data_IF_759820633006
#
_entry.id   IF_759820633006
#
_cell.length_a   1.000
_cell.length_b   1.000
_cell.length_c   1.000
_cell.angle_alpha   90.00
_cell.angle_beta   90.00
_cell.angle_gamma   90.00
#
_symmetry.space_group_name_H-M   'P 1'
#
loop_
_entity.id
_entity.type
_entity.pdbx_description
1 polymer ?
#
# COMPACT_ATOMS: atom_id res chain seq x y z
N UNK A 1 -1.21 7.82 -0.19
CA UNK A 1 -2.07 6.81 -0.79
C UNK A 1 -3.33 7.50 -0.67
N UNK A 2 -4.31 7.06 -1.60
CA UNK A 2 -5.80 6.76 -1.12
C UNK A 2 -5.89 5.86 -1.28
N UNK A 3 -6.66 4.69 -0.37
CA UNK A 3 -6.83 3.17 -0.59
C UNK A 3 -8.67 3.09 -0.63
N UNK A 4 -9.45 2.68 -1.35
CA UNK A 4 -10.76 2.93 -1.98
C UNK A 4 -10.85 0.91 -1.90
N UNK A 5 -12.04 0.63 -0.93
CA UNK A 5 -12.28 -1.14 -0.40
C UNK A 5 -13.34 -1.16 -1.40
N UNK A 6 -14.05 -2.16 -1.50
CA UNK A 6 -15.23 -2.65 -2.77
C UNK A 6 -16.39 -2.58 -1.59
N UNK A 7 -15.94 -2.68 -0.23
CA UNK A 7 -17.36 -3.09 0.83
C UNK A 7 -16.58 -2.21 2.39
N UNK A 8 -17.62 -1.82 3.12
CA UNK A 8 -17.19 -0.95 4.37
C UNK A 8 -16.33 -2.17 5.55
N UNK A 9 -15.28 -1.06 5.59
CA UNK A 9 -14.49 -2.08 6.37
C UNK A 9 -15.25 -2.59 8.26
N UNK A 10 -14.68 -3.60 9.08
CA UNK A 10 -15.29 -3.89 9.69
C UNK A 10 -14.88 -2.70 11.45
N UNK A 11 -13.70 -2.31 11.29
CA UNK A 11 -13.13 -2.20 12.08
C UNK A 11 -12.47 -0.21 11.07
N UNK A 12 -11.95 0.53 11.67
CA UNK A 12 -10.96 1.57 11.65
C UNK A 12 -9.53 1.03 11.61
N UNK A 13 -9.16 1.28 9.89
CA UNK A 13 -7.45 0.94 9.46
C UNK A 13 -6.74 1.81 10.48
N UNK A 14 -5.87 1.05 11.27
CA UNK A 14 -4.32 1.65 12.20
C UNK A 14 -3.43 1.48 11.18
N UNK A 15 -2.11 2.19 11.16
CA UNK A 15 -0.28 2.40 10.65
C UNK A 15 -0.27 0.88 10.72
N UNK A 16 -0.72 -0.24 11.56
CA UNK A 16 0.13 -1.25 12.05
C UNK A 16 -0.66 -2.07 11.14
N UNK A 17 -1.52 -1.82 10.62
CA UNK A 17 -2.83 -3.17 9.99
C UNK A 17 -1.98 -3.18 8.27
N UNK A 18 -0.83 -1.95 8.14
CA UNK A 18 -0.68 -1.87 6.62
C UNK A 18 0.88 -1.39 6.64
N UNK A 19 1.42 -2.58 5.88
CA UNK A 19 2.90 -2.58 5.91
C UNK A 19 3.15 -2.36 4.36
N UNK A 20 3.85 -0.85 4.37
CA UNK A 20 4.58 -0.79 3.29
C UNK A 20 6.05 -0.71 2.90
N UNK A 21 6.44 -1.27 2.08
CA UNK A 21 7.45 -1.18 1.15
C UNK A 21 7.98 -1.03 -0.10
N UNK A 22 9.15 -0.56 -0.50
CA UNK A 22 9.33 0.39 -1.82
C UNK A 22 10.68 -0.33 -2.20
N UNK A 23 11.04 -0.39 -3.67
CA UNK A 23 11.90 -0.71 -4.06
C UNK A 23 12.06 -0.34 -5.47
N UNK A 24 13.48 -0.28 -6.05
CA UNK A 24 13.56 -0.03 -7.74
C UNK A 24 14.07 -1.27 -8.46
N UNK A 25 13.78 -1.39 -9.81
CA UNK A 25 14.29 -2.26 -10.47
C UNK A 25 15.77 -2.20 -11.21
N UNK A 26 16.44 -2.76 -11.86
CA UNK A 26 17.50 -2.80 -12.34
C UNK A 26 16.77 -1.74 -13.75
N UNK A 27 17.75 -0.83 -14.63
CA UNK A 27 17.06 -0.45 -16.02
C UNK A 27 18.20 -1.09 -16.84
N UNK A 28 17.67 -2.44 -16.80
CA UNK A 28 18.37 -3.20 -17.81
C UNK A 28 17.27 -4.08 -18.48
N UNK A 29 17.42 -4.48 -20.20
CA UNK A 29 16.91 -4.94 -21.11
C UNK A 29 17.04 -6.92 -20.03
N UNK A 30 17.08 -7.40 -19.54
CA UNK A 30 16.89 -8.56 -18.87
C UNK A 30 15.56 -8.73 -17.77
N UNK A 31 14.64 -9.39 -18.59
CA UNK A 31 13.45 -9.71 -18.45
C UNK A 31 13.83 -10.41 -16.87
N UNK A 32 12.92 -10.15 -15.89
CA UNK A 32 13.15 -10.32 -14.55
C UNK A 32 13.73 -9.81 -14.08
N UNK A 33 14.57 -8.86 -13.60
CA UNK A 33 15.40 -7.80 -13.05
C UNK A 33 14.92 -7.83 -11.43
N UNK A 34 16.02 -8.33 -10.23
CA UNK A 34 15.57 -8.36 -8.67
C UNK A 34 15.09 -6.96 -8.33
N UNK A 35 14.19 -7.00 -7.24
CA UNK A 35 14.12 -5.84 -6.38
C UNK A 35 15.23 -5.20 -5.92
N UNK A 36 15.77 -4.14 -5.82
CA UNK A 36 16.99 -3.54 -5.71
C UNK A 36 16.41 -2.65 -4.44
N UNK A 37 17.26 -1.95 -3.76
CA UNK A 37 17.27 -0.58 -2.84
C UNK A 37 15.78 -0.98 -1.76
N UNK A 38 15.40 -1.97 -1.17
CA UNK A 38 14.49 -1.78 -0.29
C UNK A 38 14.21 -1.11 0.46
N UNK A 39 13.29 -0.81 0.67
CA UNK A 39 13.04 0.12 2.05
C UNK A 39 11.42 -0.62 2.72
N UNK A 40 11.91 -0.22 3.57
CA UNK A 40 10.59 -0.67 5.01
C UNK A 40 10.28 1.02 5.02
N UNK A 41 8.62 1.41 4.48
CA UNK A 41 8.46 2.72 4.49
C UNK A 41 7.68 2.79 6.13
N UNK A 42 8.03 3.58 6.68
CA UNK A 42 6.57 3.71 7.94
C UNK A 42 5.50 4.47 7.18
N UNK A 43 4.20 4.18 7.73
CA UNK A 43 3.42 4.71 7.89
C UNK A 43 3.06 6.04 8.92
N UNK A 44 2.86 7.18 8.52
CA UNK A 44 3.16 8.03 9.58
C UNK A 44 1.57 8.70 9.58
N UNK A 45 0.49 8.50 9.22
CA UNK A 45 -0.72 8.73 9.33
C UNK A 45 -1.76 7.89 8.66
N UNK A 46 -2.83 7.78 8.77
CA UNK A 46 -4.26 6.87 8.31
C UNK A 46 -5.18 7.87 8.63
N UNK A 47 -6.05 8.10 7.44
CA UNK A 47 -6.97 9.00 7.64
C UNK A 47 -8.15 8.48 7.37
N UNK A 48 -9.25 8.20 8.02
CA UNK A 48 -10.47 7.88 7.39
C UNK A 48 -11.19 9.14 5.88
N UNK A 49 -11.46 8.60 5.05
CA UNK A 49 -12.06 9.72 3.94
C UNK A 49 -14.02 9.48 3.79
N UNK A 50 -14.01 7.79 4.02
CA UNK A 50 -15.26 7.54 4.15
C UNK A 50 -15.62 5.94 4.87
N UNK A 51 -16.47 5.72 4.99
CA UNK A 51 -16.39 4.32 5.17
C UNK A 51 -15.59 3.21 4.12
N UNK A 52 -15.61 3.36 3.02
CA UNK A 52 -15.05 2.49 2.07
C UNK A 52 -13.28 2.55 1.49
N UNK A 53 -13.04 4.13 2.19
CA UNK A 53 -11.63 5.04 1.66
C UNK A 53 -10.69 5.54 3.06
N UNK A 54 -9.21 5.61 3.09
CA UNK A 54 -8.75 5.63 3.57
C UNK A 54 -7.67 6.79 2.74
N UNK A 55 -7.51 7.49 3.46
CA UNK A 55 -5.89 8.22 3.16
C UNK A 55 -4.59 7.85 3.95
N UNK A 56 -3.76 7.47 3.35
CA UNK A 56 -2.51 6.95 4.32
C UNK A 56 -1.01 7.80 3.68
N UNK A 57 -0.77 8.20 4.46
CA UNK A 57 0.83 9.15 4.42
C UNK A 57 2.19 8.04 5.11
N UNK A 58 3.03 8.32 4.32
CA UNK A 58 4.71 7.63 3.96
C UNK A 58 5.42 8.44 4.26
N UNK A 59 6.40 8.33 5.38
CA UNK A 59 7.78 8.95 5.42
C UNK A 59 8.78 9.05 4.27
N UNK A 60 8.88 8.36 3.39
CA UNK A 60 9.77 8.56 2.18
C UNK A 60 8.85 8.44 0.79
N UNK A 61 7.61 9.02 0.86
CA UNK A 61 7.42 8.69 -0.74
C UNK A 61 8.22 9.63 -1.38
N UNK A 62 8.33 8.42 -2.58
CA UNK A 62 9.63 9.31 -3.77
C UNK A 62 9.26 8.87 -5.07
N UNK A 63 9.32 9.39 -6.12
CA UNK A 63 8.76 9.49 -7.37
C UNK A 63 10.21 8.03 -7.72
N UNK A 64 9.59 7.44 -8.63
CA UNK A 64 10.45 6.54 -9.64
C UNK A 64 10.67 5.32 -8.84
N UNK A 65 9.64 4.95 -7.45
CA UNK A 65 9.79 3.46 -6.99
C UNK A 65 8.49 2.70 -7.13
N UNK A 66 8.50 1.82 -6.95
CA UNK A 66 7.50 0.78 -6.84
C UNK A 66 7.40 0.58 -4.97
N UNK A 67 6.03 0.67 -4.98
CA UNK A 67 5.43 0.31 -3.63
C UNK A 67 4.72 -0.75 -3.67
N UNK A 68 4.80 -1.53 -2.58
CA UNK A 68 4.43 -2.57 -2.31
C UNK A 68 3.45 -2.46 -0.84
N UNK A 69 2.50 -2.86 -0.91
CA UNK A 69 1.65 -2.79 0.27
C UNK A 69 0.72 -4.19 0.51
N UNK A 70 1.24 -4.79 2.10
CA UNK A 70 1.31 -5.50 2.68
C UNK A 70 -0.13 -5.56 3.35
N UNK A 71 -1.74 -6.10 3.09
CA UNK A 71 -3.06 -6.06 4.18
C UNK A 71 -2.66 -6.99 5.38
N UNK A 72 -3.28 -7.28 6.23
CA UNK A 72 -3.24 -7.86 7.34
C UNK A 72 -4.68 -8.46 6.97
N UNK A 73 -4.91 -9.51 8.11
CA UNK A 73 -6.11 -9.94 7.98
C UNK A 73 -7.32 -8.90 8.29
N UNK A 74 -7.58 -8.01 7.09
CA UNK A 74 -9.24 -7.21 7.13
C UNK A 74 -9.94 -7.80 6.77
N UNK A 75 -11.15 -7.76 7.69
CA UNK A 75 -12.95 -7.90 7.01
C UNK A 75 -13.80 -6.91 6.84
N UNK A 76 -14.67 -7.02 5.65
CA UNK A 76 -15.79 -6.45 5.56
C UNK A 76 -16.52 -6.35 7.12
N UNK A 77 -17.57 -5.40 7.17
CA UNK A 77 -18.91 -5.22 8.10
C UNK A 77 -19.45 -6.13 7.88
N UNK A 78 -19.75 -7.39 6.89
CA UNK A 78 -20.24 -8.22 6.40
C UNK A 78 -19.90 -9.58 6.94
N UNK A 79 -18.55 -9.06 7.15
CA UNK A 79 -17.65 -10.45 8.03
C UNK A 79 -16.68 -11.43 6.91
N UNK A 80 -16.62 -11.03 5.88
CA UNK A 80 -16.08 -11.17 4.19
C UNK A 80 -14.32 -10.53 4.75
N UNK A 81 -14.14 -11.89 4.60
CA UNK A 81 -12.03 -10.97 4.65
C UNK A 81 -11.97 -11.42 3.17
N UNK A 82 -11.07 -9.71 2.84
CA UNK A 82 -9.92 -9.03 2.07
C UNK A 82 -9.52 -10.83 1.17
N UNK A 83 -9.89 -10.35 -0.09
CA UNK A 83 -9.34 -11.63 -0.86
C UNK A 83 -7.73 -10.95 -1.49
N UNK A 84 -7.71 -9.62 -1.86
CA UNK A 84 -6.43 -9.41 -2.36
C UNK A 84 -5.63 -9.22 -1.15
N UNK A 85 -4.59 -9.23 -0.64
CA UNK A 85 -3.83 -8.36 0.42
C UNK A 85 -2.48 -7.74 0.26
N UNK A 86 -2.37 -8.28 -1.07
CA UNK A 86 -0.60 -8.22 -1.63
C UNK A 86 -1.44 -7.21 -2.83
N UNK A 87 -0.41 -5.96 -3.13
CA UNK A 87 -0.54 -4.71 -4.26
C UNK A 87 0.88 -4.35 -4.13
N UNK A 88 0.81 -3.89 -5.48
CA UNK A 88 2.14 -3.47 -6.14
C UNK A 88 1.81 -1.87 -6.99
N UNK A 89 2.54 -0.47 -6.60
CA UNK A 89 2.03 0.59 -7.36
C UNK A 89 3.10 1.26 -7.87
N UNK A 90 3.41 1.79 -8.89
CA UNK A 90 4.72 2.65 -9.03
C UNK A 90 4.43 3.83 -9.42
N UNK A 91 5.28 4.89 -8.35
CA UNK A 91 4.96 6.15 -8.11
C UNK A 91 5.34 6.85 -9.28
N UNK A 92 4.86 7.16 -10.74
CA UNK A 92 5.79 7.63 -11.72
C UNK A 92 5.72 9.02 -11.34
N UNK A 93 4.72 9.61 -10.94
CA UNK A 93 4.73 11.02 -11.16
C UNK A 93 3.90 11.31 -9.60
N UNK A 94 4.56 12.31 -9.06
CA UNK A 94 3.69 12.99 -7.75
C UNK A 94 3.56 14.16 -7.93
N UNK A 95 2.47 14.39 -7.72
CA UNK A 95 1.56 15.41 -7.90
C UNK A 95 1.83 16.97 -6.76
#
# INVERSE_FOLDING_TARGET
FKITFTRELERELAAKDLKFKSFTYQSKWTYGSPQENRIDNKVESVRRLSPKTVEVTLDRFKPGRVYQLDLEELKSKEGDKIQNQLFYYTANQLP
#
